data_IF_006351135984
#
_entry.id   IF_006351135984
#
_cell.length_a   1.000
_cell.length_b   1.000
_cell.length_c   1.000
_cell.angle_alpha   90.00
_cell.angle_beta   90.00
_cell.angle_gamma   90.00
#
_symmetry.space_group_name_H-M   'P 1'
#
loop_
_entity.id
_entity.type
_entity.pdbx_description
1 polymer ?
#
# COMPACT_ATOMS: atom_id res chain seq x y z
N UNK A 1 -11.28 -7.54 19.81
CA UNK A 1 -11.67 -8.63 18.42
C UNK A 1 -10.61 -7.80 17.01
N UNK A 2 -10.10 -9.51 16.47
CA UNK A 2 -9.04 -8.95 15.84
C UNK A 2 -9.63 -9.89 14.27
N UNK A 3 -8.82 -9.08 13.14
CA UNK A 3 -9.10 -9.19 12.00
C UNK A 3 -7.78 -10.07 11.33
N UNK A 4 -8.45 -10.43 10.03
CA UNK A 4 -7.59 -11.24 9.06
C UNK A 4 -7.92 -10.90 7.63
N UNK A 5 -7.14 -10.07 6.87
CA UNK A 5 -7.32 -10.25 5.56
C UNK A 5 -7.17 -11.43 4.72
N UNK A 6 -8.51 -11.77 4.16
CA UNK A 6 -8.28 -13.44 3.49
C UNK A 6 -7.51 -13.45 1.98
N UNK A 7 -6.85 -14.45 2.16
CA UNK A 7 -5.88 -14.42 0.54
C UNK A 7 -6.63 -14.95 -0.23
N UNK A 8 -6.76 -14.29 -1.07
CA UNK A 8 -7.93 -14.86 -2.65
C UNK A 8 -6.80 -15.68 -3.59
N UNK A 9 -5.32 -16.06 -3.66
CA UNK A 9 -4.33 -16.70 -3.95
C UNK A 9 -3.40 -16.65 -3.44
N UNK A 10 -2.94 -17.48 -3.20
CA UNK A 10 -1.60 -17.84 -3.05
C UNK A 10 -0.89 -18.88 -4.09
N UNK A 11 0.44 -18.38 -4.52
CA UNK A 11 1.39 -19.29 -5.68
C UNK A 11 2.44 -20.58 -4.46
N UNK A 12 2.08 -21.67 -4.96
CA UNK A 12 2.98 -22.90 -3.76
C UNK A 12 4.53 -22.64 -4.30
N UNK A 13 5.05 -21.91 -5.79
CA UNK A 13 6.13 -21.29 -5.72
C UNK A 13 6.32 -19.85 -5.38
N UNK A 14 5.23 -18.91 -5.20
CA UNK A 14 6.08 -17.97 -3.71
C UNK A 14 6.25 -18.09 -3.00
N UNK A 15 4.96 -19.10 -2.18
CA UNK A 15 4.98 -19.53 -0.92
C UNK A 15 6.75 -20.60 -0.80
N UNK A 16 7.36 -21.15 -1.72
CA UNK A 16 8.59 -21.95 -1.31
C UNK A 16 9.52 -21.12 -1.07
N UNK A 17 9.39 -19.63 -1.89
CA UNK A 17 10.36 -18.73 -2.29
C UNK A 17 10.30 -17.57 -1.44
N UNK A 18 9.37 -17.38 -0.47
CA UNK A 18 9.11 -16.56 0.56
C UNK A 18 8.54 -16.46 1.71
N UNK A 19 8.21 -15.84 2.31
CA UNK A 19 7.58 -16.06 3.44
C UNK A 19 6.20 -15.36 3.97
N UNK A 20 5.46 -16.09 4.41
CA UNK A 20 3.95 -15.30 4.70
C UNK A 20 3.80 -14.36 6.16
N UNK A 21 3.77 -13.06 5.73
CA UNK A 21 3.93 -12.35 7.16
C UNK A 21 2.20 -11.66 6.99
N UNK A 22 1.70 -12.03 7.97
CA UNK A 22 1.04 -10.73 8.57
C UNK A 22 1.18 -9.39 9.19
N UNK A 23 1.16 -8.58 7.93
CA UNK A 23 1.16 -7.04 8.32
C UNK A 23 0.33 -6.68 9.08
N UNK A 24 0.58 -6.04 10.00
CA UNK A 24 -0.27 -5.27 11.48
C UNK A 24 -1.31 -4.22 10.72
N UNK A 25 -2.35 -4.28 10.47
CA UNK A 25 -3.09 -2.39 9.85
C UNK A 25 -4.32 -2.67 11.16
N UNK A 26 -4.57 -1.33 11.07
CA UNK A 26 -5.87 -0.88 11.69
C UNK A 26 -7.20 -0.71 10.94
N UNK A 27 -8.06 -1.28 11.05
CA UNK A 27 -9.50 -1.16 11.11
C UNK A 27 -9.96 0.21 11.49
N UNK A 28 -9.97 1.43 11.27
CA UNK A 28 -11.00 2.33 11.69
C UNK A 28 -12.28 3.03 10.63
N UNK A 29 -13.31 2.75 11.49
CA UNK A 29 -14.75 3.27 11.18
C UNK A 29 -14.73 4.79 11.91
N UNK A 30 -15.48 5.59 11.18
CA UNK A 30 -15.46 7.21 11.74
C UNK A 30 -16.34 7.50 10.82
N UNK A 31 -17.19 8.55 11.33
CA UNK A 31 -18.12 9.34 10.81
C UNK A 31 -18.06 10.58 9.98
N UNK A 32 -18.67 10.37 8.84
CA UNK A 32 -18.56 11.93 7.68
C UNK A 32 -19.53 12.52 7.74
N UNK A 33 -19.44 13.68 6.74
CA UNK A 33 -21.70 14.27 6.91
C UNK A 33 -21.87 13.10 5.79
N UNK A 34 -21.38 12.43 4.92
CA UNK A 34 -21.78 11.58 3.95
C UNK A 34 -21.95 10.30 4.91
N UNK A 35 -21.54 10.07 5.45
CA UNK A 35 -22.26 8.56 6.07
C UNK A 35 -20.89 8.17 6.63
N UNK A 36 -21.27 6.74 7.21
CA UNK A 36 -19.18 6.25 7.58
C UNK A 36 -18.52 6.34 6.86
N UNK A 37 -17.14 6.16 6.94
CA UNK A 37 -15.91 5.22 6.11
C UNK A 37 -15.60 4.33 7.34
N UNK A 38 -15.12 3.25 6.29
CA UNK A 38 -14.68 2.18 7.09
C UNK A 38 -13.42 1.94 6.11
N UNK A 39 -12.04 2.02 6.26
CA UNK A 39 -10.69 2.08 6.70
C UNK A 39 -9.68 0.63 6.72
N UNK A 40 -8.76 0.25 6.06
CA UNK A 40 -7.70 -0.13 6.59
C UNK A 40 -6.38 0.37 6.45
N UNK A 41 -5.03 0.64 7.34
CA UNK A 41 -4.65 1.34 7.34
C UNK A 41 -3.49 0.29 7.54
N UNK A 42 -2.63 0.38 7.32
CA UNK A 42 -1.17 -0.05 7.59
C UNK A 42 -0.40 0.48 9.45
N UNK A 43 -0.58 -0.05 10.37
CA UNK A 43 0.32 0.77 11.49
C UNK A 43 1.56 0.52 11.84
N UNK A 44 2.57 -0.46 10.65
CA UNK A 44 3.66 -0.70 11.44
C UNK A 44 4.78 0.58 10.21
N UNK A 45 4.44 0.72 8.98
CA UNK A 45 5.37 1.19 7.81
C UNK A 45 5.08 2.96 7.88
N UNK A 46 4.07 3.43 8.35
CA UNK A 46 3.98 5.00 8.60
C UNK A 46 5.07 5.52 10.25
N UNK A 47 5.31 4.52 10.91
CA UNK A 47 5.93 4.49 12.16
C UNK A 47 7.39 4.05 11.65
N UNK A 48 7.79 3.38 10.96
CA UNK A 48 8.91 2.96 10.45
C UNK A 48 9.46 4.05 9.46
N UNK A 49 8.82 4.79 8.43
CA UNK A 49 9.37 5.70 7.79
C UNK A 49 9.59 7.30 8.34
N UNK A 50 8.84 7.46 9.23
CA UNK A 50 8.41 8.40 9.79
C UNK A 50 8.03 9.38 8.85
N UNK A 51 7.44 9.02 7.79
CA UNK A 51 7.16 10.05 6.84
C UNK A 51 5.45 9.74 6.77
N UNK A 52 4.15 11.00 6.92
CA UNK A 52 3.07 10.59 7.26
C UNK A 52 2.26 10.36 6.15
N UNK A 53 2.92 10.83 5.26
CA UNK A 53 2.26 10.83 3.93
C UNK A 53 2.29 9.26 3.46
N UNK A 54 3.18 8.28 3.99
CA UNK A 54 2.65 7.19 3.90
C UNK A 54 2.05 6.75 4.22
N UNK A 55 1.08 6.73 5.49
CA UNK A 55 -0.23 6.50 6.15
C UNK A 55 -1.53 6.82 5.06
N UNK A 56 -1.39 7.73 4.07
CA UNK A 56 -2.25 7.82 3.07
C UNK A 56 -2.16 7.12 2.29
N UNK A 57 -1.06 6.75 1.51
CA UNK A 57 -0.31 5.76 0.74
C UNK A 57 -0.93 4.50 0.94
N UNK A 58 -0.83 4.30 2.45
CA UNK A 58 -1.28 2.93 2.93
C UNK A 58 -2.27 2.62 2.98
N UNK A 59 -3.82 3.51 2.97
CA UNK A 59 -5.03 3.47 3.23
C UNK A 59 -5.90 2.72 2.22
N UNK A 60 -6.67 1.85 2.53
CA UNK A 60 -7.12 1.11 1.67
C UNK A 60 -8.97 1.06 2.42
N UNK A 61 -10.17 1.09 1.36
CA UNK A 61 -10.98 0.36 1.65
C UNK A 61 -11.47 -0.77 2.10
N UNK A 62 -12.02 -1.26 3.22
CA UNK A 62 -12.34 -1.82 3.96
C UNK A 62 -13.04 -3.30 3.21
N UNK A 63 -13.84 -2.40 2.18
CA UNK A 63 -14.54 -3.24 0.89
C UNK A 63 -13.90 -4.08 0.09
N UNK A 64 -13.33 -3.78 -0.14
CA UNK A 64 -12.02 -4.34 -1.39
C UNK A 64 -11.01 -5.49 -0.64
N UNK A 65 -11.41 -5.85 0.38
CA UNK A 65 -10.78 -7.19 1.44
C UNK A 65 -11.73 -8.26 2.07
N UNK A 66 -11.77 -9.10 1.71
CA UNK A 66 -12.77 -10.18 2.89
C UNK A 66 -12.27 -10.17 4.18
N UNK A 67 -12.50 -9.85 5.30
CA UNK A 67 -11.82 -10.04 6.66
C UNK A 67 -12.89 -11.38 7.50
N UNK A 68 -12.06 -12.02 8.43
CA UNK A 68 -12.21 -13.13 8.99
C UNK A 68 -11.80 -12.84 10.11
N UNK A 69 -12.34 -13.42 11.24
CA UNK A 69 -11.86 -13.47 12.44
C UNK A 69 -10.83 -14.28 12.98
N UNK A 70 -10.91 -15.50 12.09
CA UNK A 70 -9.88 -16.61 12.41
C UNK A 70 -8.44 -16.05 11.36
N UNK A 71 -7.41 -16.45 11.43
CA UNK A 71 -6.48 -16.53 10.92
C UNK A 71 -6.16 -17.32 9.90
N UNK A 72 -6.39 -17.33 8.39
CA UNK A 72 -6.72 -18.18 7.64
C UNK A 72 -5.43 -19.52 7.17
N UNK A 73 -4.32 -18.85 7.48
CA UNK A 73 -2.98 -19.15 6.93
C UNK A 73 -2.14 -18.91 8.19
N UNK A 74 -1.41 -20.14 8.56
CA UNK A 74 -0.15 -19.54 9.43
C UNK A 74 0.94 -18.95 8.59
N UNK A 75 1.71 -18.20 9.25
CA UNK A 75 2.68 -17.17 9.05
C UNK A 75 2.97 -16.18 9.84
N UNK A 76 3.93 -15.38 9.91
CA UNK A 76 4.90 -14.27 10.90
C UNK A 76 3.56 -13.80 11.57
N UNK A 77 3.35 -12.84 12.52
CA UNK A 77 3.09 -12.06 13.13
C UNK A 77 3.49 -11.06 13.43
N UNK A 78 3.21 -9.71 12.41
CA UNK A 78 4.04 -8.66 12.92
C UNK A 78 2.79 -7.56 14.21
N UNK A 79 3.85 -7.02 14.65
CA UNK A 79 3.61 -6.17 15.85
C UNK A 79 2.99 -4.69 15.31
N UNK A 80 1.41 -4.44 16.04
CA UNK A 80 1.06 -2.85 15.61
C UNK A 80 2.36 -2.28 16.29
N UNK A 81 2.42 -1.33 15.83
CA UNK A 81 3.09 0.43 16.20
C UNK A 81 2.01 1.24 16.48
N UNK A 82 1.48 2.00 15.35
CA UNK A 82 -0.05 2.34 15.72
C UNK A 82 -1.06 2.01 16.12
N UNK A 83 -1.50 3.06 16.96
CA UNK A 83 -3.26 3.15 17.38
C UNK A 83 -4.21 4.02 15.92
N UNK A 84 -5.27 3.42 16.08
CA UNK A 84 -6.28 4.14 14.85
C UNK A 84 -6.02 5.97 15.34
N UNK A 85 -5.94 6.36 16.42
CA UNK A 85 -6.04 7.48 16.48
C UNK A 85 -4.85 8.40 16.30
N UNK A 86 -3.66 7.70 16.56
CA UNK A 86 -1.99 7.83 15.95
C UNK A 86 -2.10 7.90 14.04
N UNK A 87 -2.83 7.03 13.79
CA UNK A 87 -3.27 6.94 12.07
C UNK A 87 -3.99 8.11 11.79
N UNK A 88 -5.35 8.89 12.56
CA UNK A 88 -5.87 10.07 12.28
C UNK A 88 -4.72 11.14 12.53
N UNK A 89 -3.90 11.49 13.61
CA UNK A 89 -3.28 12.47 13.31
C UNK A 89 -2.08 12.51 12.48
N UNK A 90 -1.70 11.07 11.62
CA UNK A 90 -0.69 10.93 10.18
C UNK A 90 -1.27 11.72 9.15
N UNK A 91 -2.69 11.21 9.27
CA UNK A 91 -3.56 11.80 8.25
C UNK A 91 -3.50 13.06 8.08
N UNK A 92 -3.94 13.55 8.93
CA UNK A 92 -4.32 15.33 9.07
C UNK A 92 -2.95 16.15 9.14
N UNK A 93 -1.69 15.63 9.52
CA UNK A 93 -0.07 16.32 9.36
C UNK A 93 -0.03 15.92 7.73
N UNK A 94 -0.19 15.39 6.91
CA UNK A 94 0.27 14.67 5.86
C UNK A 94 -0.70 15.33 4.71
N UNK A 95 -1.87 15.48 5.20
CA UNK A 95 -3.42 15.96 4.16
C UNK A 95 -2.73 16.52 3.35
N UNK A 96 -2.47 18.00 3.46
CA UNK A 96 -1.91 18.93 2.90
C UNK A 96 -0.66 19.17 2.04
N UNK A 97 0.33 18.12 2.60
CA UNK A 97 1.18 17.60 1.60
C UNK A 97 0.76 17.08 0.44
N UNK A 98 0.07 15.81 1.02
CA UNK A 98 -0.89 14.71 -0.04
C UNK A 98 -1.70 15.20 -1.38
N UNK A 99 -1.69 16.50 -0.83
CA UNK A 99 -2.94 17.31 -1.63
C UNK A 99 -2.38 18.00 -2.90
N UNK A 100 -1.03 18.68 -2.44
CA UNK A 100 -0.03 19.05 -3.09
C UNK A 100 0.36 18.16 -4.05
N UNK A 101 0.84 17.16 -3.61
CA UNK A 101 1.63 15.63 -4.65
C UNK A 101 0.33 15.16 -5.30
N UNK A 102 -0.44 15.12 -5.04
CA UNK A 102 -1.65 14.92 -6.07
C UNK A 102 -1.82 15.65 -6.80
N UNK A 103 -1.26 17.14 -7.20
CA UNK A 103 -1.35 17.88 -7.94
C UNK A 103 -0.47 18.08 -8.77
N UNK A 104 0.87 17.59 -8.24
CA UNK A 104 2.03 17.80 -9.61
C UNK A 104 2.02 16.68 -10.76
N UNK A 105 2.68 16.88 -11.71
CA UNK A 105 2.41 15.81 -13.07
C UNK A 105 3.26 14.92 -12.24
N UNK A 106 3.01 13.56 -12.91
CA UNK A 106 3.86 12.55 -12.74
C UNK A 106 5.44 12.83 -12.51
N UNK A 107 5.82 13.24 -13.46
CA UNK A 107 7.24 13.55 -13.50
C UNK A 107 8.15 14.08 -12.23
N UNK A 108 6.84 14.83 -12.42
CA UNK A 108 7.58 16.25 -11.12
C UNK A 108 7.22 15.04 -9.89
N UNK A 109 6.29 14.41 -9.98
CA UNK A 109 6.20 13.53 -8.54
C UNK A 109 7.14 12.66 -8.24
N UNK A 110 7.44 11.63 -9.48
CA UNK A 110 8.61 10.97 -9.14
C UNK A 110 10.11 12.21 -8.98
N UNK A 111 10.25 12.73 -9.87
CA UNK A 111 11.42 13.71 -8.98
C UNK A 111 11.73 14.09 -7.58
N UNK A 112 10.33 14.57 -7.31
CA UNK A 112 10.11 14.94 -5.82
C UNK A 112 10.29 13.74 -4.55
N UNK A 113 9.70 12.79 -5.17
CA UNK A 113 9.92 11.41 -3.95
C UNK A 113 11.45 10.47 -4.57
N UNK A 114 12.22 11.30 -5.08
CA UNK A 114 13.95 10.83 -5.23
C UNK A 114 14.49 9.29 -4.82
N UNK A 115 13.42 8.89 -6.03
CA UNK A 115 14.14 7.48 -6.31
C UNK A 115 14.92 6.66 -7.39
N UNK A 116 15.84 6.76 -6.51
CA UNK A 116 16.98 6.11 -7.53
C UNK A 116 16.37 4.55 -7.11
N UNK A 117 15.67 4.18 -8.21
CA UNK A 117 14.80 3.04 -8.71
C UNK A 117 15.50 1.78 -9.68
N UNK A 118 16.00 0.68 -9.35
CA UNK A 118 15.98 -0.67 -10.43
C UNK A 118 14.96 -0.53 -10.76
N UNK A 119 14.87 -0.10 -11.77
CA UNK A 119 13.55 -0.03 -12.79
C UNK A 119 13.06 -1.44 -13.75
N UNK A 120 14.04 -2.36 -13.74
CA UNK A 120 13.93 -3.49 -14.32
C UNK A 120 13.10 -4.44 -13.26
N UNK A 121 13.20 -4.27 -12.22
CA UNK A 121 12.47 -4.98 -11.37
C UNK A 121 10.82 -4.90 -10.98
N UNK A 122 10.61 -3.81 -11.91
CA UNK A 122 8.87 -3.17 -12.40
C UNK A 122 8.16 -3.98 -12.95
N UNK A 123 9.35 -4.79 -14.08
CA UNK A 123 9.20 -4.86 -15.27
C UNK A 123 7.47 -6.10 -15.65
N UNK A 124 7.82 -6.91 -14.59
CA UNK A 124 7.03 -8.12 -14.40
C UNK A 124 5.77 -7.73 -14.29
N UNK A 125 5.16 -6.29 -13.35
CA UNK A 125 4.40 -5.58 -12.65
C UNK A 125 2.86 -5.36 -14.07
N UNK A 126 3.43 -5.02 -14.60
CA UNK A 126 2.76 -4.53 -16.28
C UNK A 126 2.60 -5.17 -17.49
N UNK A 127 2.60 -6.44 -16.92
CA UNK A 127 2.79 -7.45 -18.12
C UNK A 127 1.17 -8.05 -18.32
N UNK A 128 0.55 -7.91 -16.86
CA UNK A 128 -0.53 -8.50 -16.93
C UNK A 128 -1.73 -7.50 -17.11
N UNK A 129 -1.65 -6.07 -16.93
CA UNK A 129 -2.44 -5.44 -16.57
C UNK A 129 -2.91 -4.90 -18.65
N UNK A 130 -2.22 -6.31 -19.73
CA UNK A 130 -2.95 -5.84 -21.38
C UNK A 130 -4.48 -5.23 -20.91
N UNK A 131 -5.30 -6.03 -19.95
CA UNK A 131 -6.75 -6.24 -20.09
C UNK A 131 -7.69 -5.07 -19.35
N UNK A 132 -6.61 -3.84 -18.72
CA UNK A 132 -6.62 -2.89 -17.35
C UNK A 132 -6.68 -1.60 -18.23
N UNK A 133 -5.69 -2.00 -19.59
CA UNK A 133 -5.34 -0.67 -20.61
C UNK A 133 -6.67 -0.48 -21.22
N UNK A 134 -7.17 0.31 -20.73
CA UNK A 134 -8.33 0.95 -21.48
C UNK A 134 -7.37 2.01 -22.89
N UNK A 135 -8.03 1.19 -24.09
CA UNK A 135 -7.41 1.29 -25.34
C UNK A 135 -7.22 2.58 -25.84
N UNK A 136 -7.61 4.03 -24.88
CA UNK A 136 -7.97 5.70 -25.50
C UNK A 136 -6.79 6.19 -24.61
N UNK A 137 -5.60 6.02 -23.81
CA UNK A 137 -4.91 6.62 -23.35
C UNK A 137 -3.63 6.12 -24.22
N UNK A 138 -3.00 7.64 -24.92
CA UNK A 138 -1.26 7.43 -25.62
C UNK A 138 -0.55 6.89 -24.90
N UNK A 139 -0.57 6.85 -23.51
CA UNK A 139 0.74 7.07 -22.81
C UNK A 139 0.85 5.33 -22.39
N UNK A 140 -0.19 4.78 -22.36
CA UNK A 140 -0.44 3.29 -21.93
C UNK A 140 0.57 2.25 -23.65
N UNK A 141 0.00 3.11 -24.62
CA UNK A 141 0.91 2.37 -25.76
C UNK A 141 2.33 2.59 -25.86
N UNK A 142 2.71 4.05 -25.31
CA UNK A 142 3.82 4.01 -25.09
C UNK A 142 4.85 3.36 -24.38
N UNK A 143 4.16 2.72 -23.35
CA UNK A 143 4.62 1.59 -22.10
C UNK A 143 4.45 0.94 -22.44
N UNK A 144 3.72 -0.28 -23.41
CA UNK A 144 3.55 -1.30 -24.02
C UNK A 144 4.39 -2.35 -24.82
N UNK A 145 5.29 -0.70 -25.99
CA UNK A 145 6.06 -0.66 -26.74
C UNK A 145 7.45 -1.16 -26.07
N UNK A 146 7.89 -0.59 -24.91
CA UNK A 146 9.23 -0.38 -23.89
C UNK A 146 8.68 -1.59 -22.68
N UNK A 147 9.60 -2.71 -22.73
CA UNK A 147 9.64 -3.89 -21.70
C UNK A 147 10.01 -3.43 -20.60
N UNK A 148 9.81 -2.00 -20.60
CA UNK A 148 10.40 -1.64 -19.20
C UNK A 148 9.16 -0.53 -18.24
N UNK A 149 9.00 -0.60 -16.91
CA UNK A 149 8.18 0.23 -16.38
C UNK A 149 9.22 1.81 -16.37
N UNK A 150 8.68 2.66 -16.90
CA UNK A 150 9.30 4.18 -16.72
C UNK A 150 8.91 4.18 -15.73
N UNK A 151 9.96 5.47 -14.87
CA UNK A 151 9.80 6.27 -13.66
C UNK A 151 8.65 7.14 -13.91
N UNK A 152 7.95 7.14 -14.59
CA UNK A 152 6.43 7.88 -14.85
C UNK A 152 5.28 6.78 -14.63
N UNK A 153 5.77 6.01 -14.96
CA UNK A 153 4.39 4.77 -14.42
C UNK A 153 4.58 4.54 -13.11
N UNK A 154 4.84 4.26 -11.93
CA UNK A 154 5.20 4.37 -10.11
C UNK A 154 4.70 5.82 -10.02
N UNK A 155 5.09 7.36 -10.19
CA UNK A 155 5.18 8.08 -10.43
C UNK A 155 2.92 8.39 -10.21
N UNK A 156 2.58 7.83 -11.49
CA UNK A 156 1.39 7.54 -12.22
C UNK A 156 0.70 6.80 -10.76
N UNK A 157 1.09 5.40 -10.40
CA UNK A 157 0.42 4.68 -9.47
C UNK A 157 0.46 5.29 -8.33
N UNK A 158 1.75 5.37 -7.62
CA UNK A 158 1.42 6.16 -6.17
C UNK A 158 1.07 7.53 -6.10
N UNK A 159 0.88 8.38 -7.45
CA UNK A 159 -0.63 10.00 -7.30
C UNK A 159 -1.63 8.64 -7.49
N UNK A 160 -2.35 7.99 -8.08
CA UNK A 160 -3.28 7.39 -7.98
C UNK A 160 -3.66 6.99 -6.48
N UNK A 161 -2.77 6.40 -5.87
CA UNK A 161 -2.60 5.67 -4.45
C UNK A 161 -3.03 7.10 -3.29
N UNK A 162 -2.39 8.18 -3.39
CA UNK A 162 -2.65 9.15 -2.85
C UNK A 162 -4.11 9.73 -2.98
N UNK A 163 -4.43 10.12 -4.14
CA UNK A 163 -5.48 10.64 -4.76
C UNK A 163 -6.59 9.62 -3.88
N UNK A 164 -6.50 8.49 -4.01
CA UNK A 164 -7.48 7.50 -3.44
C UNK A 164 -7.86 7.66 -1.97
N UNK A 165 -6.25 7.24 -1.23
CA UNK A 165 -6.49 7.77 0.53
C UNK A 165 -7.19 9.00 0.43
N UNK A 166 -6.88 10.73 -0.50
CA UNK A 166 -7.41 11.14 0.12
C UNK A 166 -8.88 11.65 0.09
N UNK A 167 -9.48 10.67 -0.62
CA UNK A 167 -10.79 10.42 -0.97
C UNK A 167 -11.46 10.13 0.43
N UNK A 168 -10.74 9.18 0.97
CA UNK A 168 -11.31 8.23 2.20
C UNK A 168 -10.57 8.89 3.34
N UNK A 169 -9.29 9.10 3.31
CA UNK A 169 -9.12 9.72 4.88
C UNK A 169 -9.83 11.12 5.40
N UNK A 170 -9.71 11.39 6.73
CA UNK A 170 -10.38 13.11 6.86
C UNK A 170 -9.42 13.68 6.91
N UNK A 171 -9.50 14.60 6.58
CA UNK A 171 -9.20 16.05 6.20
C UNK A 171 -9.30 16.58 7.56
N UNK A 172 -9.71 16.58 8.18
CA UNK A 172 -10.15 17.54 9.92
C UNK A 172 -10.38 16.48 10.96
N UNK A 173 -10.15 16.46 11.77
CA UNK A 173 -10.42 16.28 13.13
C UNK A 173 -11.73 15.55 13.61
N UNK A 174 -11.78 14.03 13.44
CA UNK A 174 -13.28 13.11 13.47
C UNK A 174 -12.71 12.28 14.56
N UNK A 175 -14.58 12.03 14.78
CA UNK A 175 -14.61 10.78 15.93
C UNK A 175 -14.26 9.72 15.45
N UNK A 176 -13.57 8.84 15.97
CA UNK A 176 -13.24 7.14 15.83
C UNK A 176 -14.78 6.41 16.44
N UNK A 177 -15.36 5.99 15.46
CA UNK A 177 -16.65 5.02 16.02
C UNK A 177 -16.02 4.18 16.35
N UNK A 178 -14.97 3.28 15.52
CA UNK A 178 -14.78 2.28 15.89
C UNK A 178 -13.44 2.06 15.25
N UNK A 179 -11.87 1.30 16.17
CA UNK A 179 -10.73 1.15 15.90
C UNK A 179 -10.53 -0.52 16.48
N UNK A 180 -9.84 -1.20 15.43
CA UNK A 180 -9.87 -2.95 15.74
C UNK A 180 -8.59 -3.26 14.99
N UNK A 181 -7.68 -3.72 15.76
CA UNK A 181 -6.41 -4.63 15.14
C UNK A 181 -7.05 -5.33 13.76
N UNK A 182 -6.19 -5.09 12.80
CA UNK A 182 -6.46 -6.20 11.53
C UNK A 182 -5.22 -6.99 10.64
N UNK A 183 -4.97 -7.45 10.29
CA UNK A 183 -3.86 -7.96 9.66
C UNK A 183 -3.72 -8.12 7.99
N UNK A 184 -2.89 -8.35 7.21
CA UNK A 184 -2.93 -7.73 6.17
C UNK A 184 -1.86 -8.54 5.29
N UNK A 185 -2.24 -10.12 4.79
CA UNK A 185 -0.88 -10.80 4.32
C UNK A 185 -0.22 -10.61 3.23
N UNK A 186 1.03 -10.30 3.00
CA UNK A 186 2.23 -9.80 2.44
C UNK A 186 3.15 -11.50 2.36
N UNK A 187 3.64 -11.64 0.99
CA UNK A 187 4.95 -12.82 0.72
C UNK A 187 6.21 -11.96 1.02
N UNK A 188 7.01 -12.03 1.66
CA UNK A 188 8.58 -11.19 1.55
C UNK A 188 9.06 -12.57 1.05
N UNK A 189 10.12 -12.42 0.18
CA UNK A 189 10.60 -12.79 -0.93
C UNK A 189 12.08 -12.88 -0.09
N UNK A 190 13.02 -14.08 -0.71
CA UNK A 190 14.61 -13.71 -0.47
C UNK A 190 15.24 -12.53 -0.59
N UNK A 191 14.58 -12.39 -1.92
CA UNK A 191 15.20 -11.06 -2.42
C UNK A 191 14.40 -9.50 -1.60
N UNK A 192 14.02 -9.70 -0.87
CA UNK A 192 13.45 -8.40 -0.53
C UNK A 192 12.30 -8.06 -1.50
N UNK A 193 11.62 -8.89 -2.20
CA UNK A 193 10.36 -8.02 -2.80
C UNK A 193 8.82 -8.91 -2.11
N UNK A 194 7.95 -7.89 -2.13
CA UNK A 194 6.59 -7.90 -1.68
C UNK A 194 5.53 -8.03 -2.29
N UNK A 195 4.79 -9.32 -2.22
CA UNK A 195 3.79 -9.56 -3.02
C UNK A 195 2.74 -9.44 -2.27
N UNK A 196 1.22 -8.96 -3.02
CA UNK A 196 0.22 -9.11 -2.12
C UNK A 196 -1.42 -10.22 -2.61
N UNK A 197 -1.45 -11.41 -1.66
CA UNK A 197 -2.28 -12.20 -1.99
C UNK A 197 -3.50 -11.84 -1.91
N UNK A 198 -3.98 -11.09 -0.72
CA UNK A 198 -4.72 -10.70 -0.31
C UNK A 198 -6.00 -9.96 -1.42
N UNK A 199 -5.88 -8.92 -2.28
CA UNK A 199 -6.72 -8.76 -3.20
C UNK A 199 -5.84 -9.08 -4.58
N UNK A 200 -5.13 -9.26 -5.05
CA UNK A 200 -4.18 -10.12 -6.24
C UNK A 200 -2.89 -10.67 -6.14
N UNK A 201 -2.62 -11.90 -6.52
CA UNK A 201 -1.30 -11.78 -5.86
C UNK A 201 -0.66 -11.35 -7.25
N UNK A 202 0.14 -10.85 -6.79
CA UNK A 202 1.31 -9.59 -7.76
C UNK A 202 1.92 -9.23 -6.53
N UNK A 203 2.98 -8.45 -7.15
CA UNK A 203 3.91 -7.54 -6.93
C UNK A 203 3.14 -6.32 -6.29
N UNK A 204 3.94 -6.15 -5.00
CA UNK A 204 3.35 -4.54 -4.65
C UNK A 204 4.07 -3.53 -4.84
N UNK A 205 3.81 -2.19 -5.87
CA UNK A 205 4.59 -1.10 -6.00
C UNK A 205 4.93 -0.42 -4.90
N UNK A 206 3.69 -0.77 -4.20
CA UNK A 206 3.79 0.60 -2.76
C UNK A 206 4.30 -0.17 -2.02
N UNK A 207 4.62 -1.27 -1.86
CA UNK A 207 5.89 -1.74 -0.34
C UNK A 207 6.69 -2.54 -1.29
N UNK A 208 7.49 -2.36 -1.72
CA UNK A 208 8.91 -2.19 -2.66
C UNK A 208 9.06 -1.13 -2.97
N UNK A 209 8.36 -0.36 -3.33
CA UNK A 209 8.65 1.56 -3.58
C UNK A 209 9.37 1.81 -2.15
N UNK A 210 8.27 1.48 -0.80
CA UNK A 210 9.00 1.79 0.72
C UNK A 210 10.01 1.37 0.86
N UNK A 211 10.48 0.09 0.28
CA UNK A 211 12.17 -0.67 0.78
C UNK A 211 12.96 -0.07 0.29
N UNK A 212 12.89 -0.17 -0.99
CA UNK A 212 13.71 1.08 -1.51
C UNK A 212 13.91 2.48 -1.30
N UNK A 213 13.00 3.29 -0.84
CA UNK A 213 13.05 4.33 -0.54
C UNK A 213 13.49 4.48 0.44
N UNK A 214 12.83 3.76 1.92
CA UNK A 214 13.60 3.76 3.20
C UNK A 214 14.30 2.93 3.75
N UNK A 215 15.72 3.10 3.96
CA UNK A 215 16.33 1.72 4.40
C UNK A 215 16.17 1.05 5.48
N UNK A 216 15.84 2.01 6.54
CA UNK A 216 15.16 1.48 8.03
C UNK A 216 13.94 0.51 7.83
N UNK A 217 13.28 0.47 6.58
CA UNK A 217 12.12 -0.57 6.47
C UNK A 217 13.00 -2.03 5.88
N UNK A 218 13.74 -1.80 5.15
CA UNK A 218 14.58 -2.58 4.36
C UNK A 218 14.93 -3.62 6.00
N UNK A 219 15.75 -3.00 6.50
CA UNK A 219 16.37 -3.50 7.67
C UNK A 219 15.57 -4.46 8.46
N UNK A 220 14.44 -3.95 8.82
CA UNK A 220 13.14 -4.06 9.32
C UNK A 220 12.90 -5.46 8.95
N UNK A 221 12.02 -5.69 7.32
CA UNK A 221 11.98 -6.88 7.30
C UNK A 221 13.34 -7.82 6.99
N UNK A 222 14.51 -7.51 6.95
CA UNK A 222 15.83 -8.13 6.71
C UNK A 222 16.00 -8.81 8.11
N UNK A 223 15.05 -8.85 9.16
CA UNK A 223 15.34 -8.96 10.76
C UNK A 223 14.38 -9.87 10.87
N UNK A 224 13.15 -10.33 10.06
CA UNK A 224 12.02 -10.94 10.14
C UNK A 224 11.86 -12.36 9.67
#
# INVERSE_FOLDING_TARGET
MTFYAVPKKLSETLMAEGRLIWQPYVRIIYKTKKGKVDILVDSLIPELCKDPIVAVLATRKTSLVKLSTRKPIEGIVLDHRLSGLDLVNYFLEAYENAEKLAQVSEEDFYERTQLDIDWSRYRALFLPSRRLINRKEPIFRYLIGRNEASPYVIGLYLKGLIESGLKIVPKTRVDILLSQKAYYPLILTNDFRIYEPAWKLSESILYNWIIDKYPQVKEFYSSV
#
